data_IF_756889947862
#
_entry.id   IF_756889947862
#
_cell.length_a   1.000
_cell.length_b   1.000
_cell.length_c   1.000
_cell.angle_alpha   90.00
_cell.angle_beta   90.00
_cell.angle_gamma   90.00
#
_symmetry.space_group_name_H-M   'P 1'
#
loop_
_entity.id
_entity.type
_entity.pdbx_description
1 polymer ?
#
# COMPACT_ATOMS: atom_id res chain seq x y z
N UNK A 1 13.75 -49.69 20.82
CA UNK A 1 14.01 -48.01 21.49
C UNK A 1 14.14 -47.02 21.06
N UNK A 2 15.23 -46.85 20.28
CA UNK A 2 15.14 -46.17 19.22
C UNK A 2 14.22 -45.45 17.80
N UNK A 3 13.34 -46.98 17.58
CA UNK A 3 11.97 -46.34 16.46
C UNK A 3 10.79 -45.45 17.28
N UNK A 4 10.75 -45.77 18.82
CA UNK A 4 9.70 -45.11 19.37
C UNK A 4 10.42 -43.30 19.48
N UNK A 5 12.17 -43.05 19.87
CA UNK A 5 12.33 -42.15 19.83
C UNK A 5 12.12 -41.47 19.08
N UNK A 6 12.47 -41.85 17.08
CA UNK A 6 12.22 -41.29 16.29
C UNK A 6 10.86 -40.60 15.61
N UNK A 7 9.63 -41.68 15.91
CA UNK A 7 8.63 -41.61 15.81
C UNK A 7 7.77 -40.56 16.76
N UNK A 8 8.56 -40.45 17.63
CA UNK A 8 8.05 -39.11 18.85
C UNK A 8 8.75 -37.83 17.96
N UNK A 9 9.84 -37.50 17.89
CA UNK A 9 10.55 -36.84 17.22
C UNK A 9 9.56 -36.31 16.23
N UNK A 10 9.20 -37.16 14.82
CA UNK A 10 8.57 -37.20 13.91
C UNK A 10 6.95 -36.19 14.48
N UNK A 11 6.49 -36.52 15.28
CA UNK A 11 5.23 -35.94 15.52
C UNK A 11 4.78 -34.71 16.21
N UNK A 12 6.16 -34.67 16.89
CA UNK A 12 6.73 -33.19 17.39
C UNK A 12 6.81 -32.42 16.26
N UNK A 13 7.81 -32.91 15.54
CA UNK A 13 8.06 -31.82 14.05
C UNK A 13 6.71 -31.89 13.10
N UNK A 14 5.81 -32.77 13.07
CA UNK A 14 4.57 -32.62 12.67
C UNK A 14 3.74 -31.50 13.24
N UNK A 15 3.58 -31.51 14.27
CA UNK A 15 2.70 -30.49 15.31
C UNK A 15 3.08 -29.17 14.76
N UNK A 16 4.98 -29.01 14.99
CA UNK A 16 5.60 -27.69 14.80
C UNK A 16 5.47 -27.12 13.79
N UNK A 17 5.18 -28.02 11.98
CA UNK A 17 4.70 -27.47 10.91
C UNK A 17 3.69 -26.86 10.59
N UNK A 18 2.48 -27.88 11.29
CA UNK A 18 0.96 -27.28 11.70
C UNK A 18 0.79 -26.00 12.18
N UNK A 19 1.54 -25.79 13.48
CA UNK A 19 1.57 -24.67 13.95
C UNK A 19 2.59 -23.48 13.69
N UNK A 20 3.73 -23.69 13.20
CA UNK A 20 4.12 -22.32 11.97
C UNK A 20 2.91 -21.98 10.79
N UNK A 21 2.42 -22.61 10.09
CA UNK A 21 1.75 -23.33 8.96
C UNK A 21 0.51 -22.27 9.84
N UNK A 22 -0.02 -22.23 10.69
CA UNK A 22 -1.22 -21.53 10.85
C UNK A 22 -0.94 -20.23 11.20
N UNK A 23 0.08 -19.93 11.75
CA UNK A 23 0.34 -18.75 12.70
C UNK A 23 1.34 -17.49 11.68
N UNK A 24 2.13 -18.36 11.26
CA UNK A 24 3.08 -17.74 9.98
C UNK A 24 2.31 -17.39 8.55
N UNK A 25 1.33 -17.83 8.42
CA UNK A 25 0.74 -17.76 6.91
C UNK A 25 0.02 -16.40 7.49
N UNK A 26 -0.93 -16.47 8.36
CA UNK A 26 -1.82 -15.47 8.05
C UNK A 26 -1.05 -13.99 9.04
N UNK A 27 0.10 -14.14 9.61
CA UNK A 27 0.83 -13.04 9.50
C UNK A 27 1.61 -12.27 8.45
N UNK A 28 2.10 -13.22 7.74
CA UNK A 28 2.87 -12.99 6.47
C UNK A 28 1.63 -11.73 5.41
N UNK A 29 0.55 -12.76 5.31
CA UNK A 29 -0.79 -11.65 4.83
C UNK A 29 -0.77 -10.74 5.24
N UNK A 30 -0.98 -10.44 6.38
CA UNK A 30 -1.12 -9.43 7.30
C UNK A 30 -0.22 -8.45 6.70
N UNK A 31 0.87 -8.76 7.03
CA UNK A 31 2.11 -7.65 6.51
C UNK A 31 2.27 -6.88 5.30
N UNK A 32 2.02 -8.22 4.23
CA UNK A 32 1.56 -7.68 2.64
C UNK A 32 0.53 -6.96 2.51
N UNK A 33 -0.69 -7.47 3.39
CA UNK A 33 -1.52 -6.41 3.32
C UNK A 33 -1.23 -4.80 3.65
N UNK A 34 -0.93 -4.72 4.93
CA UNK A 34 -0.12 -3.40 5.41
C UNK A 34 0.88 -2.90 4.42
N UNK A 35 1.77 -3.53 3.59
CA UNK A 35 2.42 -2.54 2.92
C UNK A 35 1.49 -2.54 1.32
N UNK A 36 0.59 -3.28 1.22
CA UNK A 36 0.10 -2.92 -0.18
C UNK A 36 -0.72 -1.07 0.04
N UNK A 37 -1.31 -1.19 1.52
CA UNK A 37 -2.18 -0.12 1.73
C UNK A 37 -1.37 1.16 2.21
N UNK A 38 -0.40 1.16 2.22
CA UNK A 38 0.93 2.20 2.59
C UNK A 38 1.36 2.34 1.19
N UNK A 39 1.83 1.38 0.31
CA UNK A 39 2.08 1.94 -1.34
C UNK A 39 0.82 2.67 -1.95
N UNK A 40 -0.53 2.35 -1.60
CA UNK A 40 -1.76 2.55 -2.54
C UNK A 40 -2.09 3.86 -1.73
N UNK A 41 -1.76 4.51 -0.99
CA UNK A 41 -1.76 5.75 -0.32
C UNK A 41 -0.75 6.72 -0.35
N UNK A 42 0.87 5.93 -0.83
CA UNK A 42 1.81 6.94 -0.79
C UNK A 42 1.12 7.36 -2.68
N UNK A 43 0.74 6.41 -3.93
CA UNK A 43 0.43 6.63 -4.83
C UNK A 43 -0.61 7.71 -5.33
N UNK A 44 -1.72 7.66 -4.21
CA UNK A 44 -2.89 8.85 -3.82
C UNK A 44 -2.91 9.73 -3.77
N UNK A 45 -1.29 10.03 -2.64
CA UNK A 45 -0.85 10.96 -2.52
C UNK A 45 -0.29 12.00 -3.54
N UNK A 46 0.55 11.29 -4.74
CA UNK A 46 1.20 11.25 -5.65
C UNK A 46 0.20 12.09 -6.78
N UNK A 47 -0.66 11.41 -6.77
CA UNK A 47 -1.73 11.50 -7.46
C UNK A 47 -2.87 12.52 -7.63
N UNK A 48 -2.93 13.04 -6.63
CA UNK A 48 -3.40 14.21 -5.80
C UNK A 48 -2.73 15.59 -5.95
N UNK A 49 -1.06 15.39 -5.62
CA UNK A 49 -0.78 16.49 -5.77
C UNK A 49 -0.47 16.73 -7.44
N UNK A 50 -0.40 15.61 -8.24
CA UNK A 50 -0.13 15.69 -9.52
C UNK A 50 -1.19 16.49 -10.37
N UNK A 51 -2.54 16.03 -9.75
CA UNK A 51 -3.67 16.61 -10.26
C UNK A 51 -3.65 18.57 -10.02
N UNK A 52 -3.02 18.69 -8.75
CA UNK A 52 -3.23 19.85 -8.43
C UNK A 52 -2.36 20.89 -8.82
N UNK A 53 -1.04 20.34 -9.61
CA UNK A 53 -0.03 20.86 -10.06
C UNK A 53 -0.53 21.05 -11.72
N UNK A 54 -1.02 20.14 -12.28
CA UNK A 54 -1.46 20.34 -13.59
C UNK A 54 -2.96 20.78 -13.89
N UNK A 55 -4.08 20.21 -13.07
CA UNK A 55 -5.15 20.96 -13.52
C UNK A 55 -5.31 22.07 -12.57
N UNK A 56 -4.59 22.89 -12.23
CA UNK A 56 -4.21 23.76 -11.21
C UNK A 56 -5.86 25.22 -11.51
N UNK A 57 -5.95 24.96 -12.57
CA UNK A 57 -7.16 26.12 -12.92
C UNK A 57 -8.80 25.09 -12.91
N UNK A 58 -8.31 23.91 -12.91
CA UNK A 58 -9.81 23.44 -12.85
C UNK A 58 -10.68 22.89 -11.36
N UNK A 59 -11.93 22.37 -11.72
CA UNK A 59 -12.17 22.36 -10.43
C UNK A 59 -12.55 21.15 -9.25
N UNK A 60 -12.49 21.73 -8.29
CA UNK A 60 -12.74 20.10 -7.25
C UNK A 60 -12.97 19.05 -7.71
N UNK A 61 -14.69 18.84 -8.27
CA UNK A 61 -14.90 17.76 -8.88
C UNK A 61 -14.43 17.03 -10.11
N UNK A 62 -13.87 18.14 -10.79
CA UNK A 62 -13.33 17.49 -11.94
C UNK A 62 -11.80 16.85 -11.50
N UNK A 63 -11.05 17.83 -11.07
CA UNK A 63 -9.67 16.69 -10.57
C UNK A 63 -10.10 15.41 -9.63
N UNK A 64 -11.02 15.45 -9.06
CA UNK A 64 -11.02 14.27 -8.04
C UNK A 64 -11.54 13.12 -9.23
N UNK A 65 -11.99 13.55 -10.26
CA UNK A 65 -12.72 12.39 -11.34
C UNK A 65 -11.60 11.99 -11.89
N UNK A 66 -10.80 13.04 -12.49
CA UNK A 66 -9.37 12.50 -12.95
C UNK A 66 -8.43 10.88 -12.14
N UNK A 67 -8.50 11.80 -10.47
CA UNK A 67 -7.58 11.21 -9.37
C UNK A 67 -8.03 9.69 -9.42
N UNK A 68 -9.05 9.67 -9.49
CA UNK A 68 -10.52 8.45 -9.27
C UNK A 68 -10.01 7.46 -10.58
N UNK A 69 -9.96 7.87 -11.96
CA UNK A 69 -9.76 6.87 -13.21
C UNK A 69 -8.33 6.67 -13.00
N UNK A 70 -7.92 7.51 -12.80
CA UNK A 70 -5.99 7.57 -12.95
C UNK A 70 -5.67 6.28 -12.11
N UNK A 71 -6.05 6.44 -10.75
CA UNK A 71 -5.48 5.35 -9.55
C UNK A 71 -6.33 3.88 -9.61
N UNK A 72 -7.85 4.33 -10.93
CA UNK A 72 -8.38 2.72 -10.64
C UNK A 72 -7.46 2.27 -11.70
N UNK A 73 -6.90 2.58 -13.00
CA UNK A 73 -5.61 2.33 -14.08
C UNK A 73 -4.53 1.44 -12.94
N UNK A 74 -3.75 2.13 -12.09
CA UNK A 74 -2.58 1.98 -11.88
C UNK A 74 -3.03 0.88 -10.21
N UNK A 75 -4.11 0.75 -9.55
CA UNK A 75 -4.54 -0.59 -9.14
C UNK A 75 -4.84 -1.55 -9.34
N UNK A 76 -5.24 -1.48 -10.95
CA UNK A 76 -5.14 -2.88 -11.88
C UNK A 76 -3.61 -3.37 -12.16
N UNK A 77 -3.31 -2.72 -12.52
CA UNK A 77 -1.63 -2.75 -13.11
C UNK A 77 -0.76 -3.25 -11.95
N UNK A 78 -1.17 -2.27 -10.53
CA UNK A 78 -0.19 -2.81 -9.48
C UNK A 78 -0.71 -4.12 -8.69
N UNK A 79 -1.71 -4.85 -9.25
CA UNK A 79 -2.68 -6.33 -8.80
C UNK A 79 -3.00 -5.70 -7.22
N UNK A 80 -3.66 -4.88 -6.96
CA UNK A 80 -4.17 -4.22 -5.28
C UNK A 80 -5.45 -3.98 -5.17
N UNK A 81 -6.51 -4.61 -4.78
CA UNK A 81 -7.44 -4.60 -4.79
C UNK A 81 -7.95 -3.47 -3.62
N UNK A 82 -8.62 -2.34 -3.70
CA UNK A 82 -9.59 -1.36 -2.79
C UNK A 82 -11.16 -1.53 -3.16
N UNK A 83 -11.26 -0.89 -2.46
CA UNK A 83 -13.26 -0.74 -2.80
C UNK A 83 -12.96 0.64 -3.03
N UNK A 84 -13.92 1.10 -3.82
CA UNK A 84 -14.43 2.37 -4.71
C UNK A 84 -14.37 3.45 -3.26
N UNK A 85 -14.74 3.13 -1.88
CA UNK A 85 -15.25 3.75 -0.72
C UNK A 85 -13.86 3.79 -0.12
N UNK A 86 -12.74 2.69 -0.07
CA UNK A 86 -11.68 3.28 0.47
C UNK A 86 -10.65 4.01 -0.59
N UNK A 87 -11.31 3.59 -1.84
CA UNK A 87 -10.32 4.75 -2.77
C UNK A 87 -10.68 6.41 -2.14
N UNK A 88 -12.04 6.43 -2.36
CA UNK A 88 -12.27 7.74 -1.86
C UNK A 88 -12.17 8.35 -0.70
N UNK A 89 -11.69 7.36 0.17
CA UNK A 89 -11.69 7.84 1.27
C UNK A 89 -10.06 8.38 1.46
N UNK A 90 -9.21 7.27 0.93
CA UNK A 90 -7.74 7.73 1.09
C UNK A 90 -7.67 8.50 -0.19
N UNK A 91 -8.28 9.64 -0.88
CA UNK A 91 -8.28 10.40 -2.20
C UNK A 91 -8.55 11.70 -1.14
N UNK A 92 -9.38 11.66 0.09
CA UNK A 92 -10.09 12.88 0.65
C UNK A 92 -9.02 13.23 1.86
N UNK A 93 -8.74 11.78 2.21
CA UNK A 93 -7.37 12.21 3.30
C UNK A 93 -6.45 12.80 2.61
N UNK A 94 -6.25 11.91 1.54
CA UNK A 94 -4.98 13.27 0.47
C UNK A 94 -4.90 14.56 0.46
N UNK A 95 -6.00 14.99 0.11
CA UNK A 95 -6.82 16.39 0.04
C UNK A 95 -6.59 17.33 0.59
N UNK A 96 -7.14 16.51 2.03
CA UNK A 96 -6.74 17.27 3.74
C UNK A 96 -5.69 17.57 3.68
N UNK A 97 -4.78 16.66 3.90
CA UNK A 97 -3.49 16.32 3.86
C UNK A 97 -2.62 17.38 3.37
N UNK A 98 -2.92 17.63 2.21
CA UNK A 98 -2.41 18.77 1.21
C UNK A 98 -3.07 19.77 1.68
N UNK A 99 -3.74 20.01 1.97
CA UNK A 99 -4.73 21.62 2.34
C UNK A 99 -3.52 21.83 3.55
N UNK A 100 -3.62 20.90 4.44
CA UNK A 100 -2.85 21.00 5.82
C UNK A 100 -1.42 21.86 5.87
N UNK A 101 -0.93 20.84 4.80
CA UNK A 101 0.19 21.20 4.34
C UNK A 101 0.71 22.66 3.98
N UNK A 102 -0.42 23.13 2.80
CA UNK A 102 -0.29 24.18 2.20
C UNK A 102 -0.62 25.27 2.74
N UNK A 103 -1.18 25.36 4.49
CA UNK A 103 -1.68 26.09 5.09
C UNK A 103 -0.63 26.15 6.28
N UNK A 104 0.08 25.35 6.41
CA UNK A 104 1.10 25.17 7.12
C UNK A 104 2.61 25.23 7.24
N UNK A 105 3.16 25.47 6.05
CA UNK A 105 4.31 25.92 5.62
C UNK A 105 4.84 24.57 5.96
N UNK A 106 4.20 23.12 5.80
CA UNK A 106 5.47 22.50 6.46
C UNK A 106 6.29 21.35 5.19
N UNK A 107 7.98 21.53 4.98
CA UNK A 107 8.06 20.98 4.19
C UNK A 107 8.22 19.37 3.96
N UNK A 108 7.98 18.66 2.91
CA UNK A 108 7.89 17.24 2.68
C UNK A 108 9.33 16.72 3.51
N UNK A 109 9.45 16.19 4.66
CA UNK A 109 10.78 15.42 4.84
C UNK A 109 10.63 13.95 4.09
N UNK A 110 10.84 13.85 3.13
CA UNK A 110 10.35 12.52 2.47
C UNK A 110 11.66 11.45 2.83
N UNK A 111 11.41 10.99 3.67
CA UNK A 111 12.17 9.46 4.88
C UNK A 111 11.80 8.70 4.68
N UNK A 112 11.65 8.04 3.48
CA UNK A 112 10.90 6.71 3.18
C UNK A 112 10.72 6.55 1.98
N UNK A 113 11.22 5.60 0.89
CA UNK A 113 10.94 4.70 0.51
C UNK A 113 11.14 5.83 -1.64
N UNK A 114 12.69 5.49 -2.13
CA UNK A 114 12.84 4.99 -3.67
C UNK A 114 11.39 5.00 -4.39
N UNK A 115 11.31 5.37 -5.81
CA UNK A 115 10.10 4.94 -6.41
C UNK A 115 10.83 3.71 -6.83
N UNK A 116 10.06 2.60 -7.08
CA UNK A 116 10.52 1.48 -8.22
C UNK A 116 10.04 2.30 -9.60
N UNK A 117 11.47 2.53 -10.28
CA UNK A 117 11.10 2.62 -11.75
C UNK A 117 11.88 4.26 -12.14
N UNK A 118 13.24 4.09 -11.74
CA UNK A 118 14.41 5.10 -12.74
C UNK A 118 15.35 4.16 -13.12
N UNK A 119 15.95 2.96 -13.39
CA UNK A 119 17.19 2.63 -13.45
C UNK A 119 17.61 3.39 -14.74
N UNK A 120 18.25 4.84 -14.66
CA UNK A 120 19.33 5.71 -15.13
C UNK A 120 19.73 4.71 -16.31
N UNK A 121 19.39 4.61 -17.60
CA UNK A 121 20.16 3.98 -18.55
C UNK A 121 21.44 4.39 -18.91
N UNK A 122 22.65 3.58 -19.13
CA UNK A 122 23.99 4.11 -19.16
C UNK A 122 24.41 5.59 -20.07
#
# INVERSE_FOLDING_TARGET
>A
MNEILFELLKVVIMVAVMLITRYAIPWVRERIGADKLALAEKWVRYAVLKAQQVMWADDGPERKAYVTEFLKELLIEKNIALSDEQLDILIEAAVKQMKIEAGSGVTINNSAGEAPGEKTAK
#
